data_IF_802743475810
#
_entry.id   IF_802743475810
#
_cell.length_a   1.000
_cell.length_b   1.000
_cell.length_c   1.000
_cell.angle_alpha   90.00
_cell.angle_beta   90.00
_cell.angle_gamma   90.00
#
_symmetry.space_group_name_H-M   'P 1'
#
loop_
_entity.id
_entity.type
_entity.pdbx_description
1 polymer ?
#
# COMPACT_ATOMS: atom_id res chain seq x y z
N UNK A 1 48.01 -4.43 26.02
CA UNK A 1 46.43 -5.51 26.45
C UNK A 1 45.44 -4.88 27.02
N UNK A 2 44.58 -4.92 26.44
CA UNK A 2 43.49 -4.75 26.66
C UNK A 2 42.66 -3.88 25.66
N UNK A 3 42.03 -4.34 24.63
CA UNK A 3 40.98 -3.49 23.73
C UNK A 3 39.93 -4.75 22.87
N UNK A 4 39.64 -5.60 23.52
CA UNK A 4 38.70 -6.54 22.98
C UNK A 4 37.74 -7.11 23.68
N UNK A 5 37.27 -5.79 24.31
CA UNK A 5 35.41 -7.17 25.61
C UNK A 5 34.71 -5.83 25.00
N UNK A 6 34.53 -4.72 24.75
CA UNK A 6 33.60 -4.18 24.74
C UNK A 6 32.57 -4.34 23.70
N UNK A 7 33.31 -4.69 22.74
CA UNK A 7 32.53 -5.35 20.93
C UNK A 7 31.32 -6.52 21.41
N UNK A 8 31.89 -7.22 22.06
CA UNK A 8 30.83 -8.88 22.36
C UNK A 8 29.62 -7.85 23.28
N UNK A 9 29.92 -7.30 24.33
CA UNK A 9 28.85 -7.36 25.39
C UNK A 9 27.75 -6.00 24.65
N UNK A 10 27.93 -5.24 23.54
CA UNK A 10 27.42 -4.63 22.48
C UNK A 10 26.82 -5.77 21.93
N UNK A 11 27.11 -6.41 21.23
CA UNK A 11 26.27 -7.49 20.27
C UNK A 11 25.42 -8.38 20.61
N UNK A 12 25.92 -8.69 22.22
CA UNK A 12 24.81 -9.51 22.95
C UNK A 12 24.12 -8.84 23.28
N UNK A 13 24.11 -7.22 23.84
CA UNK A 13 22.86 -6.38 24.06
C UNK A 13 21.72 -6.57 22.98
N UNK A 14 22.32 -6.05 21.67
CA UNK A 14 21.53 -5.92 20.76
C UNK A 14 20.82 -7.49 20.26
N UNK A 15 21.34 -8.73 20.15
CA UNK A 15 20.84 -9.37 19.86
C UNK A 15 20.04 -9.87 21.06
N UNK A 16 19.69 -9.67 22.32
CA UNK A 16 18.61 -10.04 23.17
C UNK A 16 17.50 -8.89 23.12
N UNK A 17 17.88 -7.60 22.74
CA UNK A 17 16.57 -6.45 22.33
C UNK A 17 16.12 -6.83 21.16
N UNK A 18 16.83 -7.56 19.66
CA UNK A 18 16.17 -8.56 18.82
C UNK A 18 15.04 -9.46 19.48
N UNK A 19 15.86 -10.52 20.34
CA UNK A 19 14.83 -11.64 20.84
C UNK A 19 13.54 -10.87 21.55
N UNK A 20 13.91 -10.35 22.29
CA UNK A 20 12.62 -9.90 23.22
C UNK A 20 11.58 -9.16 22.58
N UNK A 21 12.17 -7.86 21.17
CA UNK A 21 11.31 -7.39 19.86
C UNK A 21 10.75 -8.31 19.39
N UNK A 22 11.19 -9.77 19.18
CA UNK A 22 10.72 -10.57 18.33
C UNK A 22 9.50 -11.76 18.97
N UNK A 23 9.88 -11.51 20.41
CA UNK A 23 9.11 -12.14 21.35
C UNK A 23 7.62 -11.40 21.73
N UNK A 24 7.47 -9.95 21.63
CA UNK A 24 6.40 -8.82 21.73
C UNK A 24 5.90 -9.46 20.67
N UNK A 25 6.68 -8.79 19.32
CA UNK A 25 5.76 -9.32 18.08
C UNK A 25 4.95 -11.11 18.10
N UNK A 26 5.24 -11.70 18.47
CA UNK A 26 4.86 -13.17 18.30
C UNK A 26 3.46 -13.10 19.23
N UNK A 27 3.71 -12.13 20.30
CA UNK A 27 2.37 -11.97 21.46
C UNK A 27 1.75 -11.12 21.05
N UNK A 28 1.26 -10.29 20.40
CA UNK A 28 0.61 -9.52 19.47
C UNK A 28 0.24 -10.29 18.55
N UNK A 29 0.33 -11.55 18.02
CA UNK A 29 -0.01 -12.07 17.05
C UNK A 29 0.59 -11.59 15.22
N UNK A 30 1.25 -10.18 15.46
CA UNK A 30 2.01 -10.20 14.46
C UNK A 30 2.87 -10.66 13.72
N UNK A 31 3.21 -11.75 14.56
CA UNK A 31 4.04 -12.73 13.79
C UNK A 31 3.64 -13.88 13.96
N UNK A 32 3.43 -15.30 12.69
CA UNK A 32 3.11 -15.96 12.76
C UNK A 32 4.29 -17.03 13.79
N UNK A 33 3.67 -17.97 14.41
CA UNK A 33 5.14 -19.52 15.35
C UNK A 33 6.00 -19.85 14.27
N UNK A 34 7.20 -19.68 14.72
CA UNK A 34 8.43 -20.21 13.68
C UNK A 34 8.78 -19.06 12.60
N UNK A 35 7.82 -18.00 11.96
CA UNK A 35 8.32 -17.42 11.11
C UNK A 35 9.30 -16.01 11.43
N UNK A 36 9.92 -15.00 10.50
CA UNK A 36 10.21 -13.70 11.66
C UNK A 36 9.60 -13.07 10.67
N UNK A 37 8.40 -12.75 9.94
CA UNK A 37 7.75 -12.09 9.11
C UNK A 37 6.24 -12.17 10.05
N UNK A 38 6.23 -10.73 9.48
CA UNK A 38 4.22 -10.42 9.73
C UNK A 38 3.22 -11.37 9.31
N UNK A 39 2.68 -11.39 10.26
CA UNK A 39 1.22 -12.25 9.73
C UNK A 39 0.63 -11.55 8.58
N UNK A 40 -0.17 -12.25 7.49
CA UNK A 40 -0.68 -11.78 6.24
C UNK A 40 -2.00 -10.64 6.59
N UNK A 41 -2.76 -10.87 7.97
CA UNK A 41 -3.53 -9.70 8.91
C UNK A 41 -2.87 -8.69 9.10
N UNK A 42 -1.69 -8.71 9.82
CA UNK A 42 -0.54 -8.00 10.15
C UNK A 42 -0.20 -7.11 9.34
N UNK A 43 0.35 -7.53 7.91
CA UNK A 43 0.50 -6.77 6.55
C UNK A 43 -0.18 -6.20 6.17
N UNK A 44 -1.48 -6.87 6.27
CA UNK A 44 -3.32 -6.20 5.60
C UNK A 44 -3.19 -4.82 6.77
N UNK A 45 -3.35 -5.13 7.54
CA UNK A 45 -3.54 -3.93 8.64
C UNK A 45 -3.04 -2.51 8.41
N UNK A 46 -1.93 -3.25 8.41
CA UNK A 46 -0.13 -2.17 8.18
C UNK A 46 -0.92 -1.34 6.39
N UNK A 47 -0.85 -1.52 5.83
CA UNK A 47 -1.55 -1.46 4.43
C UNK A 47 -2.66 -0.43 4.42
N UNK A 48 -3.50 -1.18 4.90
CA UNK A 48 -4.75 -0.33 5.42
C UNK A 48 -4.52 1.24 5.62
N UNK A 49 -3.84 0.84 7.07
CA UNK A 49 -3.48 2.39 8.00
C UNK A 49 -2.58 3.26 7.01
N UNK A 50 -1.49 2.64 6.48
CA UNK A 50 -0.27 3.80 5.77
C UNK A 50 -1.50 4.33 4.35
N UNK A 51 -2.39 3.35 3.78
CA UNK A 51 -3.22 4.01 2.42
C UNK A 51 -4.01 5.35 3.51
N UNK A 52 -4.46 4.51 4.19
CA UNK A 52 -5.60 5.67 4.69
C UNK A 52 -4.95 6.88 5.35
N UNK A 53 -3.50 7.19 5.81
CA UNK A 53 -2.86 8.24 6.14
C UNK A 53 -2.05 8.95 4.73
N UNK A 54 -2.12 8.19 3.32
CA UNK A 54 -1.94 9.01 2.32
C UNK A 54 -3.51 9.34 1.91
N UNK A 55 -4.45 9.10 1.60
CA UNK A 55 -5.59 9.39 1.59
C UNK A 55 -5.99 11.17 2.38
N UNK A 56 -5.70 10.86 3.46
CA UNK A 56 -6.40 12.25 4.50
C UNK A 56 -5.33 12.80 4.35
N UNK A 57 -3.84 12.36 3.74
CA UNK A 57 -3.46 13.75 3.01
C UNK A 57 -3.14 14.72 2.16
N UNK A 58 -4.27 13.29 1.57
CA UNK A 58 -4.49 14.24 -0.29
C UNK A 58 -5.72 14.48 -0.40
N UNK A 59 -6.76 14.69 1.13
CA UNK A 59 -8.24 15.09 1.41
C UNK A 59 -7.70 16.62 1.67
N UNK A 60 -6.66 16.83 2.54
CA UNK A 60 -6.10 17.79 3.28
C UNK A 60 -5.41 18.98 2.55
N UNK A 61 -4.80 18.22 0.87
CA UNK A 61 -3.86 19.00 0.11
C UNK A 61 -5.19 19.80 -0.95
N UNK A 62 -6.12 19.00 -1.10
CA UNK A 62 -7.11 19.20 -2.81
C UNK A 62 -8.72 19.47 -2.22
N UNK A 63 -8.98 19.01 -0.83
CA UNK A 63 -9.94 19.55 -0.54
C UNK A 63 -11.25 18.88 -1.43
N UNK A 64 -10.49 17.43 -2.07
CA UNK A 64 -11.17 16.11 -2.39
C UNK A 64 -11.63 14.96 -1.43
N UNK A 65 -13.15 14.62 -1.86
CA UNK A 65 -13.51 13.59 -1.23
C UNK A 65 -12.70 12.00 -1.21
N UNK A 66 -12.36 11.64 -0.33
CA UNK A 66 -11.93 10.37 -1.02
C UNK A 66 -12.73 9.38 -1.05
N UNK A 67 -12.78 8.22 -2.02
CA UNK A 67 -13.44 7.34 -2.49
C UNK A 67 -13.21 6.26 -2.01
N UNK A 68 -13.14 5.17 -1.45
CA UNK A 68 -13.23 3.54 -1.61
C UNK A 68 -14.24 2.81 -2.54
N UNK A 69 -13.29 2.16 -3.42
CA UNK A 69 -14.10 1.43 -4.22
C UNK A 69 -14.34 -0.24 -3.75
N UNK A 70 -15.86 -0.16 -3.30
CA UNK A 70 -16.12 -1.82 -2.81
C UNK A 70 -16.74 -2.28 -4.22
N UNK A 71 -16.74 -3.77 -3.99
CA UNK A 71 -17.17 -4.68 -4.83
C UNK A 71 -18.39 -4.14 -5.62
N UNK A 72 -18.32 -4.33 -7.22
CA UNK A 72 -19.29 -3.46 -8.11
C UNK A 72 -19.34 -2.02 -8.02
N UNK A 73 -18.74 -1.10 -7.47
CA UNK A 73 -18.14 0.14 -7.71
C UNK A 73 -17.11 0.74 -8.55
N UNK A 74 -17.74 1.57 -9.56
CA UNK A 74 -17.25 2.01 -10.43
C UNK A 74 -16.40 3.68 -10.02
N UNK A 75 -15.65 4.21 -10.35
CA UNK A 75 -15.06 5.87 -10.33
C UNK A 75 -14.48 5.66 -12.15
N UNK A 76 -14.89 7.13 -12.02
CA UNK A 76 -14.45 7.71 -13.48
C UNK A 76 -13.20 8.83 -13.03
N UNK A 77 -11.81 9.13 -13.29
CA UNK A 77 -11.55 9.76 -12.92
C UNK A 77 -10.05 10.04 -13.96
N UNK A 78 -9.08 10.70 -13.30
CA UNK A 78 -8.13 10.95 -14.46
C UNK A 78 -6.63 10.18 -13.55
N UNK A 79 -5.92 9.61 -14.03
CA UNK A 79 -4.70 9.14 -13.81
C UNK A 79 -3.65 10.58 -13.53
N UNK A 80 -4.01 10.99 -11.80
CA UNK A 80 -2.94 12.13 -11.58
C UNK A 80 -1.28 11.99 -11.54
N UNK A 81 -1.01 10.99 -10.19
CA UNK A 81 -0.03 10.40 -9.96
C UNK A 81 0.09 9.52 -9.35
N UNK A 82 1.29 8.68 -9.42
CA UNK A 82 2.06 7.88 -8.35
C UNK A 82 2.21 8.33 -6.89
N UNK A 83 1.67 7.35 -6.01
CA UNK A 83 2.21 7.88 -4.52
C UNK A 83 3.12 6.54 -4.01
N UNK A 84 4.00 6.63 -3.49
CA UNK A 84 4.79 5.49 -3.40
C UNK A 84 4.82 5.42 -1.79
N UNK A 85 4.07 4.00 -1.34
CA UNK A 85 3.82 3.83 0.49
C UNK A 85 4.93 2.64 0.51
N UNK A 86 5.57 2.79 1.77
CA UNK A 86 6.35 1.67 2.24
C UNK A 86 5.47 -0.04 2.15
N UNK A 87 4.20 0.05 1.70
CA UNK A 87 3.29 -1.08 1.72
C UNK A 87 3.79 -1.63 0.01
N UNK A 88 3.97 -0.41 -1.05
CA UNK A 88 4.37 -0.44 -2.49
C UNK A 88 3.25 0.53 -3.05
N UNK A 89 3.56 0.79 -4.09
CA UNK A 89 3.47 2.02 -5.56
C UNK A 89 1.60 2.01 -5.02
N UNK A 90 0.93 3.45 -5.14
CA UNK A 90 -0.56 3.68 -5.16
C UNK A 90 -0.75 4.64 -6.46
N UNK A 91 -2.00 4.68 -7.22
CA UNK A 91 -2.17 5.56 -8.16
C UNK A 91 -2.92 6.54 -7.77
N UNK A 92 -3.21 7.23 -7.89
CA UNK A 92 -3.97 8.29 -7.48
C UNK A 92 -5.11 8.74 -8.85
N UNK A 93 -6.05 8.55 -8.50
CA UNK A 93 -7.23 8.70 -9.74
C UNK A 93 -8.16 9.83 -9.01
N UNK A 94 -8.17 11.02 -9.54
CA UNK A 94 -8.72 12.08 -9.57
C UNK A 94 -10.16 12.76 -10.18
N UNK A 95 -10.74 13.11 -10.15
CA UNK A 95 -11.98 14.01 -10.23
C UNK A 95 -11.74 15.64 -9.94
N UNK A 96 -12.87 16.36 -10.31
CA UNK A 96 -13.17 17.70 -9.27
C UNK A 96 -13.34 17.56 -8.40
N UNK A 97 -14.56 16.82 -7.63
CA UNK A 97 -14.82 16.69 -6.68
C UNK A 97 -14.21 15.80 -5.67
N UNK A 98 -13.73 14.26 -6.12
CA UNK A 98 -13.39 13.35 -5.50
C UNK A 98 -12.51 12.95 -5.76
N UNK A 99 -12.08 11.55 -5.51
CA UNK A 99 -10.18 10.45 -5.88
C UNK A 99 -10.36 9.66 -5.16
N UNK A 100 -9.92 8.66 -5.74
CA UNK A 100 -9.37 7.32 -5.39
C UNK A 100 -8.02 6.64 -5.41
N UNK A 101 -7.48 5.96 -4.60
CA UNK A 101 -6.07 5.34 -4.30
C UNK A 101 -6.32 4.02 -4.97
N UNK A 102 -5.58 3.44 -5.82
CA UNK A 102 -6.10 2.24 -6.22
C UNK A 102 -4.43 1.00 -6.33
N UNK A 103 -3.75 0.24 -6.02
CA UNK A 103 -2.86 0.15 -6.33
C UNK A 103 -2.01 -0.19 -7.95
N UNK A 104 -0.48 0.55 -7.87
CA UNK A 104 -0.81 0.85 -9.11
C UNK A 104 -0.43 -0.13 -10.21
N UNK A 105 -0.13 0.14 -11.05
CA UNK A 105 0.08 -1.17 -12.56
C UNK A 105 0.51 -0.29 -13.31
N UNK A 106 1.69 -0.89 -14.17
CA UNK A 106 2.40 -0.41 -14.97
C UNK A 106 1.57 -0.11 -16.48
N UNK A 107 0.21 -0.45 -16.73
CA UNK A 107 -0.74 -0.37 -17.86
C UNK A 107 -1.18 1.44 -17.39
N UNK A 108 -1.17 1.37 -16.14
CA UNK A 108 -1.81 2.68 -15.90
C UNK A 108 -1.24 4.19 -15.97
N UNK A 109 0.19 3.64 -16.18
CA UNK A 109 1.42 4.72 -16.67
C UNK A 109 1.15 5.16 -18.18
N UNK A 110 0.99 4.12 -19.35
CA UNK A 110 0.90 4.30 -19.89
C UNK A 110 0.49 5.15 -20.63
N UNK A 111 -0.98 5.58 -19.76
CA UNK A 111 -2.88 6.51 -20.14
C UNK A 111 -1.95 7.37 -19.03
N UNK A 112 -1.33 8.31 -18.14
CA UNK A 112 -1.18 8.90 -17.40
C UNK A 112 -1.54 10.37 -18.36
N UNK A 113 -2.45 10.69 -17.48
CA UNK A 113 -2.90 12.24 -17.78
C UNK A 113 -4.77 11.76 -18.82
N UNK A 114 -5.11 10.77 -18.70
CA UNK A 114 -6.00 10.04 -19.38
C UNK A 114 -7.14 9.77 -18.66
N UNK A 115 -8.48 10.28 -19.29
CA UNK A 115 -9.64 9.56 -18.21
C UNK A 115 -9.69 8.05 -18.17
N UNK A 116 -9.97 7.63 -17.30
CA UNK A 116 -10.18 5.71 -17.30
C UNK A 116 -11.63 6.05 -16.48
N UNK A 117 -12.16 4.76 -16.50
CA UNK A 117 -13.07 4.14 -15.11
C UNK A 117 -12.63 3.08 -14.44
N UNK A 118 -12.17 3.04 -13.23
CA UNK A 118 -11.78 2.04 -12.84
C UNK A 118 -13.33 1.08 -12.08
N UNK A 119 -13.38 -0.01 -12.05
CA UNK A 119 -13.98 -0.72 -11.75
C UNK A 119 -13.62 -1.80 -10.47
N UNK A 120 -14.69 -2.20 -9.44
CA UNK A 120 -13.96 -2.93 -8.26
C UNK A 120 -15.03 -4.46 -8.96
N UNK A 121 -14.31 -5.38 -10.01
CA UNK A 121 -15.06 -6.43 -9.80
C UNK A 121 -14.93 -7.52 -8.76
N UNK A 122 -15.50 -8.64 -8.65
CA UNK A 122 -15.66 -9.75 -7.82
C UNK A 122 -13.89 -10.72 -8.27
N UNK A 123 -13.44 -10.65 -9.51
CA UNK A 123 -12.04 -11.35 -9.25
C UNK A 123 -11.25 -10.12 -9.60
N UNK A 124 -11.16 -8.62 -9.05
CA UNK A 124 -10.43 -7.49 -8.80
C UNK A 124 -10.69 -6.52 -9.39
N UNK A 125 -9.40 -5.35 -9.44
CA UNK A 125 -10.09 -4.10 -9.50
C UNK A 125 -9.59 -4.15 -11.46
N UNK A 126 -10.70 -3.59 -12.23
CA UNK A 126 -10.55 -3.54 -13.50
C UNK A 126 -10.67 -2.05 -14.00
N UNK A 127 -9.80 -1.56 -15.44
CA UNK A 127 -9.92 -0.40 -15.86
C UNK A 127 -10.31 -0.02 -17.23
N UNK A 128 -11.02 0.51 -17.40
CA UNK A 128 -11.33 1.07 -19.06
C UNK A 128 -11.03 2.21 -19.53
N UNK A 129 -10.51 2.70 -20.31
CA UNK A 129 -10.22 3.87 -21.33
C UNK A 129 -10.70 4.32 -22.04
N UNK A 130 -11.98 5.13 -21.95
CA UNK A 130 -12.89 5.63 -23.02
C UNK A 130 -12.43 5.86 -24.68
N UNK A 131 -11.03 5.84 -25.14
CA UNK A 131 -10.70 6.34 -26.00
C UNK A 131 -9.93 5.02 -26.38
N UNK A 132 -10.70 3.77 -27.01
CA UNK A 132 -10.07 2.88 -28.13
C UNK A 132 -8.88 1.41 -27.28
N UNK A 133 -9.72 0.53 -27.31
CA UNK A 133 -9.27 -0.91 -27.15
C UNK A 133 -8.73 -0.94 -25.57
N UNK A 134 -9.52 -1.72 -24.78
CA UNK A 134 -9.40 -2.07 -23.43
C UNK A 134 -8.42 -3.39 -23.74
N UNK A 135 -6.86 -3.12 -23.16
CA UNK A 135 -6.09 -4.18 -23.36
C UNK A 135 -5.76 -3.83 -21.76
N UNK A 136 -5.80 -5.39 -20.90
CA UNK A 136 -5.24 -5.42 -19.92
C UNK A 136 -6.19 -6.97 -18.94
N UNK A 137 -6.58 -7.77 -19.93
CA UNK A 137 -6.86 -9.17 -19.22
C UNK A 137 -5.18 -9.91 -20.11
N UNK A 138 -4.96 -10.08 -18.91
CA UNK A 138 -3.75 -11.39 -18.25
C UNK A 138 -3.29 -11.57 -16.66
N UNK A 139 -3.28 -12.36 -16.70
CA UNK A 139 -3.61 -13.90 -16.23
C UNK A 139 -4.13 -14.50 -15.20
#
# INVERSE_FOLDING_TARGET
>A
MGEDVDTGVKSERVSKALDDRRAFLRSEGLIVDGEDRLSDRARHRQRMMELTRAASKEEGRSGRERVELAKGDGFEGKFERSVDLASGRMALIGNQKAFALVPWRPDLERHRGRSLIIEQRAKGLSWSFPSGRARGLSR
#
